data_IF_294253003634
#
_entry.id   IF_294253003634
#
_cell.length_a   1.000
_cell.length_b   1.000
_cell.length_c   1.000
_cell.angle_alpha   90.00
_cell.angle_beta   90.00
_cell.angle_gamma   90.00
#
_symmetry.space_group_name_H-M   'P 1'
#
loop_
_entity.id
_entity.type
_entity.pdbx_description
1 polymer ?
#
# COMPACT_ATOMS: atom_id res chain seq x y z
N UNK A 1 14.91 5.12 -11.00
CA UNK A 1 13.41 4.55 -11.87
C UNK A 1 12.31 4.77 -10.22
N UNK A 2 11.55 5.27 -10.42
CA UNK A 2 10.54 4.63 -9.04
C UNK A 2 9.38 3.68 -10.47
N UNK A 3 9.70 2.10 -9.57
CA UNK A 3 8.31 1.93 -9.85
C UNK A 3 7.26 2.19 -10.55
N UNK A 4 6.66 2.82 -9.40
CA UNK A 4 5.24 3.27 -9.32
C UNK A 4 5.15 3.84 -11.02
N UNK A 5 5.89 5.02 -11.00
CA UNK A 5 6.07 6.01 -12.21
C UNK A 5 5.44 5.02 -13.84
N UNK A 6 6.29 4.09 -13.72
CA UNK A 6 6.47 3.02 -15.36
C UNK A 6 5.47 2.83 -15.66
N UNK A 7 4.33 1.96 -14.00
CA UNK A 7 3.26 1.25 -14.43
C UNK A 7 2.23 2.32 -14.68
N UNK A 8 2.28 3.43 -14.72
CA UNK A 8 1.23 4.67 -14.59
C UNK A 8 1.77 4.60 -16.42
N UNK A 9 2.76 5.11 -16.39
CA UNK A 9 3.22 5.14 -18.13
C UNK A 9 2.52 4.55 -18.87
N UNK A 10 2.64 2.90 -18.42
CA UNK A 10 1.54 2.12 -19.29
C UNK A 10 0.07 2.11 -18.96
N UNK A 11 -0.68 3.13 -19.00
CA UNK A 11 -1.53 3.72 -18.44
C UNK A 11 -2.41 2.65 -18.02
N UNK A 12 -2.48 2.42 -16.85
CA UNK A 12 -3.47 1.49 -16.19
C UNK A 12 -3.97 1.88 -14.80
N UNK A 13 -3.70 2.84 -14.14
CA UNK A 13 -4.71 3.51 -13.30
C UNK A 13 -5.41 5.31 -13.73
N UNK A 14 -6.52 5.76 -13.48
CA UNK A 14 -6.82 6.93 -13.33
C UNK A 14 -6.87 7.16 -11.75
N UNK A 15 -7.02 8.75 -12.11
CA UNK A 15 -7.19 9.48 -10.66
C UNK A 15 -8.10 8.87 -9.02
N UNK A 16 -9.35 8.27 -9.29
CA UNK A 16 -9.75 8.04 -8.33
C UNK A 16 -9.00 6.73 -8.39
N UNK A 17 -8.69 5.48 -8.91
CA UNK A 17 -8.00 4.52 -8.63
C UNK A 17 -6.73 4.78 -8.00
N UNK A 18 -5.98 5.95 -7.95
CA UNK A 18 -5.07 6.50 -7.89
C UNK A 18 -5.16 6.76 -5.80
N UNK A 19 -6.19 6.94 -5.69
CA UNK A 19 -6.83 7.60 -4.41
C UNK A 19 -7.00 6.63 -3.51
N UNK A 20 -7.82 5.63 -3.99
CA UNK A 20 -8.50 4.15 -3.67
C UNK A 20 -6.88 3.22 -2.97
N UNK A 21 -5.83 3.19 -3.95
CA UNK A 21 -4.78 2.78 -3.80
C UNK A 21 -4.02 3.35 -2.16
N UNK A 22 -3.84 4.71 -2.07
CA UNK A 22 -3.23 5.45 -1.49
C UNK A 22 -4.12 5.25 0.08
N UNK A 23 -5.62 5.43 -0.09
CA UNK A 23 -6.10 5.09 1.18
C UNK A 23 -6.19 3.40 2.01
N UNK A 24 -5.53 2.66 1.02
CA UNK A 24 -5.72 1.14 1.55
C UNK A 24 -4.34 1.16 2.12
N UNK A 25 -3.40 1.81 1.01
CA UNK A 25 -1.90 1.92 2.09
C UNK A 25 -2.23 2.37 3.48
N UNK A 26 -2.36 3.66 3.66
CA UNK A 26 -2.86 4.62 5.00
C UNK A 26 -3.61 3.61 5.79
N UNK A 27 -4.73 2.86 5.60
CA UNK A 27 -5.51 1.90 6.45
C UNK A 27 -4.55 0.76 6.81
N UNK A 28 -4.00 0.33 5.83
CA UNK A 28 -2.72 -0.96 6.43
C UNK A 28 -1.79 -0.74 7.26
N UNK A 29 -1.17 0.58 7.39
CA UNK A 29 -0.56 1.20 8.10
C UNK A 29 -0.80 1.53 9.22
N UNK A 30 -1.79 1.97 9.61
CA UNK A 30 -2.91 2.75 10.76
C UNK A 30 -3.19 1.05 11.15
N UNK A 31 -3.47 0.07 10.46
CA UNK A 31 -4.10 -0.95 11.09
C UNK A 31 -2.21 -1.70 11.86
N UNK A 32 -1.44 -1.67 11.55
CA UNK A 32 0.00 -2.49 11.52
C UNK A 32 0.41 -1.92 12.95
N UNK A 33 0.32 -0.14 13.04
CA UNK A 33 0.60 0.07 14.20
C UNK A 33 -0.24 -0.17 15.43
N UNK A 34 -1.35 -0.34 14.99
CA UNK A 34 -2.38 -0.54 16.26
C UNK A 34 -2.18 -2.28 16.46
N UNK A 35 -1.70 -2.70 15.75
CA UNK A 35 -0.96 -4.22 16.76
C UNK A 35 0.16 -4.57 16.87
N UNK A 36 1.05 -3.68 16.44
CA UNK A 36 2.50 -3.53 17.12
C UNK A 36 2.03 -2.68 18.52
N UNK A 37 1.18 -1.60 18.63
CA UNK A 37 0.62 -1.23 20.33
C UNK A 37 0.22 -1.97 20.73
N UNK A 38 -0.51 -3.01 20.32
CA UNK A 38 -1.47 -3.97 21.00
C UNK A 38 -0.06 -5.07 21.60
N UNK A 39 0.90 -5.50 21.28
CA UNK A 39 1.95 -6.31 21.32
C UNK A 39 2.82 -6.03 22.26
N UNK A 40 3.11 -4.28 22.67
CA UNK A 40 4.30 -3.84 23.03
C UNK A 40 3.07 -3.73 24.71
N UNK A 41 1.87 -3.32 24.71
CA UNK A 41 0.95 -3.23 25.81
C UNK A 41 1.07 -4.23 26.79
N UNK A 42 1.34 -5.65 26.11
CA UNK A 42 0.98 -7.00 26.70
C UNK A 42 0.52 -8.21 26.24
N UNK A 43 0.59 -9.24 25.78
CA UNK A 43 0.08 -10.02 25.51
C UNK A 43 -0.88 -11.16 26.20
N UNK A 44 -1.02 -10.75 27.46
CA UNK A 44 -1.50 -11.35 28.68
C UNK A 44 -2.86 -10.76 28.66
N UNK A 45 -3.48 -9.85 28.03
CA UNK A 45 -4.40 -9.09 27.41
C UNK A 45 -5.25 -9.88 26.50
N UNK A 46 -6.60 -10.51 26.79
CA UNK A 46 -7.26 -10.89 25.96
C UNK A 46 -8.01 -10.03 24.46
N UNK A 47 -8.63 -9.24 25.14
CA UNK A 47 -8.24 -7.78 24.18
C UNK A 47 -7.34 -7.49 23.29
N UNK A 48 -6.36 -7.33 23.74
CA UNK A 48 -4.82 -6.48 23.24
C UNK A 48 -4.80 -7.74 21.99
N UNK A 49 -4.74 -8.67 22.47
CA UNK A 49 -4.69 -10.28 21.73
C UNK A 49 -5.69 -10.09 20.73
N UNK A 50 -6.77 -10.01 20.81
CA UNK A 50 -7.85 -9.72 19.76
C UNK A 50 -7.88 -8.70 19.13
N UNK A 51 -7.62 -7.87 19.39
CA UNK A 51 -7.01 -6.63 18.68
C UNK A 51 -6.48 -6.71 17.71
N UNK A 52 -5.16 -6.96 18.48
CA UNK A 52 -3.92 -7.17 17.16
C UNK A 52 -3.91 -8.26 15.98
N UNK A 53 -4.78 -9.37 16.39
CA UNK A 53 -4.82 -10.40 15.11
C UNK A 53 -5.95 -9.99 13.97
N UNK A 54 -7.17 -9.04 14.37
CA UNK A 54 -7.85 -8.64 13.70
C UNK A 54 -7.26 -7.24 12.95
N UNK A 55 -6.50 -6.68 13.45
CA UNK A 55 -5.69 -5.73 12.85
C UNK A 55 -4.45 -6.51 11.42
N UNK A 56 -4.11 -7.19 11.85
CA UNK A 56 -2.99 -7.79 11.26
C UNK A 56 -3.27 -8.63 9.77
N UNK A 57 -4.79 -9.43 10.34
CA UNK A 57 -5.65 -10.09 9.35
C UNK A 57 -6.20 -8.90 8.76
N UNK A 58 -6.67 -7.66 8.82
CA UNK A 58 -7.08 -6.64 8.03
C UNK A 58 -5.96 -6.02 7.27
N UNK A 59 -4.82 -6.13 7.54
CA UNK A 59 -3.49 -5.31 6.73
C UNK A 59 -3.14 -6.37 5.82
N UNK A 60 -3.38 -8.12 6.13
CA UNK A 60 -3.21 -8.96 5.03
C UNK A 60 -4.18 -8.89 4.20
N UNK A 61 -5.29 -8.95 4.39
CA UNK A 61 -6.66 -9.02 3.73
C UNK A 61 -6.28 -7.79 2.39
N UNK A 62 -5.76 -6.34 2.97
CA UNK A 62 -5.52 -5.25 2.01
C UNK A 62 -4.27 -5.54 1.19
N UNK A 63 -3.06 -6.45 1.51
CA UNK A 63 -2.07 -7.12 1.22
C UNK A 63 -2.44 -7.64 -0.24
N UNK A 64 -3.55 -8.50 -0.15
CA UNK A 64 -3.73 -9.57 -0.87
C UNK A 64 -4.64 -9.25 -2.02
N UNK A 65 -5.39 -8.12 -1.56
CA UNK A 65 -6.43 -7.21 -2.28
C UNK A 65 -5.77 -6.49 -3.03
N UNK A 66 -4.62 -5.42 -3.18
CA UNK A 66 -3.92 -4.87 -3.75
C UNK A 66 -3.15 -5.55 -4.67
N UNK A 67 -2.36 -7.28 -4.75
CA UNK A 67 -2.45 -8.02 -5.16
C UNK A 67 -2.72 -8.42 -6.65
N UNK A 68 -4.25 -8.62 -6.47
CA UNK A 68 -5.31 -8.95 -7.15
C UNK A 68 -5.73 -7.81 -8.20
N UNK A 69 -5.74 -6.95 -7.72
CA UNK A 69 -6.08 -5.52 -8.57
C UNK A 69 -4.83 -5.15 -9.51
N UNK A 70 -3.55 -5.70 -9.29
CA UNK A 70 -2.80 -5.20 -10.23
C UNK A 70 -2.79 -6.05 -11.59
N UNK A 71 -2.98 -5.19 -12.48
CA UNK A 71 -2.85 -5.56 -13.94
C UNK A 71 -1.99 -5.59 -14.52
N UNK A 72 -1.35 -7.06 -14.92
CA UNK A 72 0.24 -8.29 -15.00
C UNK A 72 -0.06 -7.91 -16.35
N UNK A 73 -1.31 -7.62 -17.54
CA UNK A 73 -1.14 -7.36 -18.54
C UNK A 73 0.04 -6.08 -19.09
N UNK A 74 -0.76 -5.23 -18.75
CA UNK A 74 -0.03 -4.05 -18.77
C UNK A 74 0.85 -3.73 -18.40
N UNK A 75 0.73 -3.75 -16.97
CA UNK A 75 1.78 -3.48 -16.03
C UNK A 75 3.42 -4.07 -16.13
N UNK A 76 3.09 -5.38 -16.47
CA UNK A 76 4.99 -6.12 -16.85
C UNK A 76 5.85 -6.65 -16.14
N UNK A 77 6.77 -6.28 -15.84
CA UNK A 77 7.60 -6.38 -14.82
C UNK A 77 7.46 -5.21 -13.67
N UNK A 78 6.73 -4.66 -13.59
CA UNK A 78 6.26 -3.58 -12.13
C UNK A 78 5.04 -4.26 -11.28
N UNK A 79 4.04 -4.60 -12.45
CA UNK A 79 3.56 -5.95 -11.36
C UNK A 79 4.09 -6.55 -10.85
N UNK A 80 4.63 -7.16 -11.72
CA UNK A 80 5.23 -8.66 -10.64
C UNK A 80 6.31 -8.39 -9.98
N UNK A 81 6.84 -7.26 -9.51
CA UNK A 81 7.78 -6.77 -8.69
C UNK A 81 6.56 -6.51 -7.97
N UNK A 82 5.82 -5.48 -7.83
CA UNK A 82 5.08 -5.41 -6.45
C UNK A 82 4.29 -6.75 -6.05
N UNK A 83 3.70 -7.31 -7.08
CA UNK A 83 3.34 -8.74 -6.38
C UNK A 83 4.04 -9.51 -5.58
N UNK A 84 5.48 -9.21 -6.27
CA UNK A 84 6.34 -9.84 -5.21
C UNK A 84 5.98 -9.46 -3.35
N UNK A 85 6.25 -8.21 -3.57
CA UNK A 85 6.45 -7.32 -2.30
C UNK A 85 5.09 -7.32 -1.78
N UNK A 86 4.07 -7.47 -2.09
CA UNK A 86 2.80 -7.60 -1.50
C UNK A 86 2.23 -9.21 -0.99
N UNK A 87 2.95 -10.03 -1.62
CA UNK A 87 2.32 -11.43 -0.94
C UNK A 87 4.24 -11.67 -0.19
N UNK A 88 5.03 -10.98 0.03
CA UNK A 88 6.22 -11.36 1.06
C UNK A 88 5.68 -10.77 2.03
N UNK A 89 5.02 -9.38 1.90
CA UNK A 89 4.82 -8.29 3.14
C UNK A 89 3.41 -9.59 3.81
N UNK A 90 2.49 -9.84 2.92
CA UNK A 90 1.62 -10.93 3.54
C UNK A 90 2.10 -11.56 4.41
N UNK A 91 2.90 -12.73 4.07
CA UNK A 91 3.34 -13.64 4.28
C UNK A 91 4.32 -13.65 5.66
N UNK A 92 5.07 -11.94 5.18
CA UNK A 92 5.58 -12.00 6.95
C UNK A 92 4.67 -11.52 8.00
N UNK A 93 3.49 -10.97 7.26
CA UNK A 93 2.68 -10.14 8.53
C UNK A 93 1.92 -11.53 9.45
N UNK A 94 1.42 -12.57 9.03
CA UNK A 94 1.64 -13.72 9.32
C UNK A 94 2.03 -14.33 10.41
N UNK A 95 3.25 -14.66 9.94
CA UNK A 95 4.24 -14.87 11.02
C UNK A 95 4.28 -14.04 12.02
N UNK A 96 4.56 -12.81 11.75
CA UNK A 96 4.64 -11.95 13.34
C UNK A 96 3.16 -12.22 14.14
N UNK A 97 2.55 -12.16 13.25
CA UNK A 97 1.15 -12.28 14.22
C UNK A 97 1.44 -13.58 15.44
N UNK A 98 2.21 -14.60 14.55
CA UNK A 98 2.16 -16.09 15.49
C UNK A 98 3.29 -15.89 16.23
N UNK A 99 4.48 -14.79 16.14
CA UNK A 99 5.66 -14.85 16.65
C UNK A 99 5.16 -13.59 17.86
N UNK A 100 4.20 -12.86 17.84
CA UNK A 100 4.59 -11.43 18.63
C UNK A 100 5.83 -10.56 17.44
N UNK A 101 5.91 -10.30 16.61
CA UNK A 101 7.40 -10.21 16.51
C UNK A 101 6.97 -8.58 15.50
N UNK A 102 6.95 -7.66 16.57
CA UNK A 102 7.12 -5.99 16.97
C UNK A 102 8.59 -5.52 15.04
N UNK A 103 9.52 -5.75 15.29
CA UNK A 103 10.28 -6.05 14.13
C UNK A 103 10.09 -5.94 12.93
N UNK A 104 9.52 -6.94 12.57
CA UNK A 104 8.57 -7.65 11.29
C UNK A 104 7.61 -6.48 11.11
N UNK A 105 7.12 -6.25 11.88
CA UNK A 105 5.70 -5.31 11.75
C UNK A 105 6.26 -4.01 11.44
N UNK A 106 7.41 -3.74 11.96
CA UNK A 106 7.96 -2.19 11.59
C UNK A 106 8.43 -2.01 10.65
N UNK A 107 9.53 -3.14 10.08
CA UNK A 107 9.82 -3.19 8.69
C UNK A 107 8.73 -3.16 7.10
N UNK A 108 7.86 -3.96 7.82
CA UNK A 108 6.44 -3.68 6.82
C UNK A 108 6.03 -2.18 6.94
N UNK A 109 6.07 -1.53 7.62
CA UNK A 109 5.50 -0.58 7.93
C UNK A 109 6.19 0.09 7.01
N UNK A 110 7.92 0.87 7.43
CA UNK A 110 8.52 1.47 6.34
C UNK A 110 8.48 1.00 5.07
N UNK A 111 8.43 -0.18 4.55
CA UNK A 111 8.41 -0.27 3.05
C UNK A 111 6.77 0.13 2.24
N UNK A 112 5.88 0.29 3.09
CA UNK A 112 4.68 0.64 2.95
C UNK A 112 4.47 1.99 2.85
N UNK A 113 4.95 2.85 3.57
CA UNK A 113 5.24 4.17 3.55
C UNK A 113 6.46 4.29 2.45
N UNK A 114 6.97 3.68 1.95
CA UNK A 114 7.78 4.47 1.04
C UNK A 114 6.96 4.05 -0.26
N UNK A 115 6.46 3.09 -0.44
CA UNK A 115 5.34 2.99 -1.52
C UNK A 115 4.57 3.82 -1.71
N UNK A 116 3.73 4.07 -0.38
CA UNK A 116 2.68 5.19 -0.80
C UNK A 116 3.36 6.13 -0.81
N UNK A 117 4.47 6.75 -0.45
CA UNK A 117 5.09 8.19 -0.75
C UNK A 117 5.42 8.06 -2.51
N UNK A 118 5.58 6.76 -2.87
CA UNK A 118 5.52 6.78 -3.98
C UNK A 118 4.37 7.23 -5.00
N UNK A 119 2.98 6.23 -4.57
CA UNK A 119 2.44 6.66 -5.76
C UNK A 119 1.21 8.09 -5.13
N UNK A 120 2.19 8.59 -3.95
CA UNK A 120 1.48 10.02 -4.07
C UNK A 120 2.11 11.10 -4.56
N UNK A 121 3.20 10.57 -5.23
CA UNK A 121 4.34 11.78 -6.06
C UNK A 121 3.75 11.51 -7.39
N UNK A 122 3.11 9.94 -7.61
CA UNK A 122 2.66 9.89 -8.90
C UNK A 122 1.49 10.28 -9.55
N UNK A 123 0.82 10.54 -8.26
CA UNK A 123 -0.95 11.00 -8.01
C UNK A 123 -0.76 12.70 -8.27
N UNK A 124 0.38 13.58 -7.88
CA UNK A 124 0.88 14.93 -8.11
C UNK A 124 0.99 14.92 -9.39
N UNK A 125 1.84 14.47 -10.00
CA UNK A 125 2.62 14.42 -11.41
C UNK A 125 1.04 14.14 -12.26
N UNK A 126 0.41 13.53 -11.84
CA UNK A 126 -0.93 12.70 -12.79
C UNK A 126 -1.91 13.98 -12.83
N UNK A 127 -2.05 14.65 -11.38
CA UNK A 127 -2.82 16.21 -11.47
C UNK A 127 -2.39 17.13 -12.17
N UNK A 128 -0.75 17.58 -11.99
CA UNK A 128 -0.32 18.87 -13.11
C UNK A 128 -0.53 18.54 -14.33
N UNK A 129 -0.09 17.16 -14.38
CA UNK A 129 -0.13 16.87 -15.88
C UNK A 129 -2.04 17.43 -16.71
N UNK A 130 -2.77 16.73 -15.74
CA UNK A 130 -4.17 17.47 -16.13
C UNK A 130 -4.62 18.73 -16.32
N UNK A 131 -4.34 19.73 -15.26
CA UNK A 131 -4.51 20.80 -15.27
C UNK A 131 -3.51 21.60 -16.17
N UNK A 132 -2.58 21.39 -16.56
CA UNK A 132 -1.69 21.91 -17.95
C UNK A 132 -2.69 21.80 -19.01
N UNK A 133 -3.01 20.60 -19.05
CA UNK A 133 -4.31 20.14 -20.81
C UNK A 133 -4.78 21.17 -20.44
N UNK A 134 -6.01 20.94 -19.42
CA UNK A 134 -7.05 22.19 -19.53
C UNK A 134 -6.77 23.54 -19.73
N UNK A 135 -5.77 24.40 -18.99
CA UNK A 135 -5.09 25.40 -18.92
C UNK A 135 -5.11 25.31 -20.51
N UNK A 136 -4.49 25.07 -21.36
CA UNK A 136 -3.85 24.44 -22.73
C UNK A 136 -4.91 25.15 -23.51
N UNK A 137 -5.99 24.40 -23.06
CA UNK A 137 -7.57 23.83 -24.42
C UNK A 137 -7.81 25.25 -23.88
N UNK A 138 -8.04 25.97 -22.67
CA UNK A 138 -8.32 27.29 -22.73
C UNK A 138 -7.66 28.20 -23.16
N UNK A 139 -6.75 28.46 -23.29
CA UNK A 139 -6.33 30.01 -24.10
C UNK A 139 -6.28 29.42 -25.66
N UNK A 140 -6.89 28.30 -25.89
CA UNK A 140 -6.84 27.83 -27.65
C UNK A 140 -8.13 28.63 -28.34
N UNK A 141 -8.90 29.60 -27.69
CA UNK A 141 -9.58 30.67 -28.13
C UNK A 141 -9.64 31.88 -27.48
#
# INVERSE_FOLDING_TARGET
MNYVDAYLQSRVMGADALELITMLYERTIVSLNIAKDSIIKGIDDPELVKKKATELNRATDIMYYLNDILDRQRGGEIAEKLSIIYTTIAGELVRANLFNDVETISKCIEILENLKAAWEDVKKQLKESTYEKEKLCATAF
#
